data_IF_438688322635
#
_entry.id   IF_438688322635
#
_cell.length_a   1.000
_cell.length_b   1.000
_cell.length_c   1.000
_cell.angle_alpha   90.00
_cell.angle_beta   90.00
_cell.angle_gamma   90.00
#
_symmetry.space_group_name_H-M   'P 1'
#
loop_
_entity.id
_entity.type
_entity.pdbx_description
1 polymer ?
#
# COMPACT_ATOMS: atom_id res chain seq x y z
N UNK A 1 -6.15 -13.24 -22.80
CA UNK A 1 -5.82 -12.77 -24.10
C UNK A 1 -5.61 -13.60 -25.04
N UNK A 2 -6.04 -14.04 -26.50
CA UNK A 2 -5.68 -14.70 -27.33
C UNK A 2 -4.51 -14.07 -27.75
N UNK A 3 -3.89 -15.29 -28.31
CA UNK A 3 -2.34 -15.66 -28.97
C UNK A 3 -2.28 -14.58 -30.29
N UNK A 4 -3.40 -14.83 -30.90
CA UNK A 4 -3.54 -13.34 -32.20
C UNK A 4 -3.77 -11.87 -31.69
N UNK A 5 -4.30 -11.74 -30.70
CA UNK A 5 -4.53 -10.66 -30.04
C UNK A 5 -3.36 -10.02 -29.78
N UNK A 6 -2.78 -10.89 -28.87
CA UNK A 6 -0.86 -10.72 -27.99
C UNK A 6 -0.05 -10.14 -29.39
N UNK A 7 -0.10 -11.19 -30.27
CA UNK A 7 1.06 -10.95 -31.59
C UNK A 7 0.38 -9.34 -32.19
N UNK A 8 -0.50 -9.51 -32.29
CA UNK A 8 -1.46 -8.09 -33.23
C UNK A 8 -1.00 -6.97 -32.01
N UNK A 9 -0.92 -6.88 -31.02
CA UNK A 9 -0.12 -5.50 -30.21
C UNK A 9 1.12 -5.62 -30.75
N UNK A 10 1.58 -6.21 -30.33
CA UNK A 10 3.33 -6.86 -30.60
C UNK A 10 3.54 -5.61 -31.98
N UNK A 11 3.01 -6.31 -32.64
CA UNK A 11 3.07 -5.73 -34.41
C UNK A 11 2.82 -4.23 -34.55
N UNK A 12 2.16 -3.42 -34.20
CA UNK A 12 1.77 -2.35 -33.95
C UNK A 12 2.42 -1.69 -33.14
N UNK A 13 3.21 -2.00 -32.52
CA UNK A 13 4.28 -1.43 -31.30
C UNK A 13 3.13 -0.73 -29.92
N UNK A 14 1.80 -1.26 -29.53
CA UNK A 14 1.10 -0.92 -28.64
C UNK A 14 2.22 -1.47 -27.38
N UNK A 15 2.51 -1.12 -26.17
CA UNK A 15 3.19 -1.22 -25.37
C UNK A 15 2.24 -2.47 -24.83
N UNK A 16 2.80 -3.52 -24.18
CA UNK A 16 2.17 -4.62 -23.92
C UNK A 16 2.18 -4.54 -22.13
N UNK A 17 0.85 -4.38 -21.22
CA UNK A 17 0.60 -4.43 -20.33
C UNK A 17 1.34 -5.82 -20.06
N UNK A 18 2.38 -5.62 -19.07
CA UNK A 18 2.67 -7.21 -18.86
C UNK A 18 2.40 -7.83 -17.20
N UNK A 19 1.92 -8.67 -17.62
CA UNK A 19 0.88 -9.98 -16.58
C UNK A 19 1.49 -9.67 -14.91
N UNK A 20 3.05 -9.20 -14.76
CA UNK A 20 3.64 -9.35 -13.26
C UNK A 20 3.16 -7.69 -13.03
N UNK A 21 3.02 -6.73 -13.96
CA UNK A 21 2.88 -5.24 -13.58
C UNK A 21 1.51 -5.82 -12.95
N UNK A 22 0.24 -6.26 -13.24
CA UNK A 22 -0.97 -6.48 -12.71
C UNK A 22 -1.08 -7.38 -11.65
N UNK A 23 -0.35 -7.89 -11.24
CA UNK A 23 0.00 -9.10 -10.05
C UNK A 23 0.67 -7.50 -8.68
N UNK A 24 1.61 -7.11 -8.90
CA UNK A 24 1.93 -5.92 -8.28
C UNK A 24 1.76 -5.17 -8.03
N UNK A 25 0.41 -4.48 -9.01
CA UNK A 25 -0.44 -3.47 -8.70
C UNK A 25 -1.60 -4.14 -7.56
N UNK A 26 -2.09 -5.51 -8.32
CA UNK A 26 -2.86 -6.41 -6.93
C UNK A 26 -2.29 -6.28 -5.76
N UNK A 27 -1.49 -6.25 -5.38
CA UNK A 27 -0.28 -6.78 -4.12
C UNK A 27 -0.46 -5.42 -3.36
N UNK A 28 0.03 -4.54 -4.34
CA UNK A 28 0.03 -3.16 -3.44
C UNK A 28 -1.54 -2.57 -3.16
N UNK A 29 -2.37 -3.01 -3.88
CA UNK A 29 -3.91 -2.37 -3.47
C UNK A 29 -4.04 -3.46 -2.19
N UNK A 30 -3.73 -4.24 -1.83
CA UNK A 30 -4.04 -5.52 -0.95
C UNK A 30 -3.45 -4.33 0.10
N UNK A 31 -1.87 -3.98 0.20
CA UNK A 31 -1.12 -3.57 1.10
C UNK A 31 -1.97 -2.06 1.67
N UNK A 32 -2.68 -1.50 0.44
CA UNK A 32 -3.28 -0.27 1.04
C UNK A 32 -4.40 0.05 1.35
N UNK A 33 -5.30 -1.37 1.43
CA UNK A 33 -6.23 -1.75 1.65
C UNK A 33 -6.17 -2.07 3.59
N UNK A 34 -5.05 -2.33 3.69
CA UNK A 34 -4.43 -2.92 5.17
C UNK A 34 -4.29 -2.24 6.24
N UNK A 35 -3.62 -1.34 5.21
CA UNK A 35 -3.13 -0.05 6.13
C UNK A 35 -4.36 1.42 6.30
N UNK A 36 -5.17 0.88 5.26
CA UNK A 36 -7.07 1.69 5.55
C UNK A 36 -7.52 0.89 6.69
N UNK A 37 -7.20 -0.35 6.91
CA UNK A 37 -7.89 -0.94 8.30
C UNK A 37 -6.94 -0.41 9.65
N UNK A 38 -6.12 -0.43 9.95
CA UNK A 38 -4.43 -0.25 10.35
C UNK A 38 -5.04 1.34 11.13
N UNK A 39 -5.37 2.12 9.93
CA UNK A 39 -5.74 3.70 10.60
C UNK A 39 -7.13 4.00 11.15
N UNK A 40 -7.93 2.89 10.64
CA UNK A 40 -9.14 2.74 11.38
C UNK A 40 -9.56 2.35 12.68
N UNK A 41 -8.22 1.02 12.95
CA UNK A 41 -8.10 0.89 14.52
C UNK A 41 -7.54 1.52 15.52
N UNK A 42 -6.65 2.11 14.39
CA UNK A 42 -5.76 2.70 15.69
C UNK A 42 -6.73 4.07 15.83
N UNK A 43 -7.61 4.85 15.44
CA UNK A 43 -8.54 5.81 15.14
C UNK A 43 -9.50 5.41 16.23
N UNK A 44 -9.90 3.86 16.57
CA UNK A 44 -10.97 3.83 17.18
C UNK A 44 -9.79 3.24 18.97
N UNK A 45 -8.81 3.14 18.76
CA UNK A 45 -8.20 2.95 20.04
C UNK A 45 -8.15 4.44 20.75
N UNK A 46 -7.64 5.58 19.90
CA UNK A 46 -7.62 7.08 20.37
C UNK A 46 -8.45 7.66 20.79
N UNK A 47 -9.78 7.40 20.25
CA UNK A 47 -11.30 7.71 20.74
C UNK A 47 -11.62 6.72 21.93
N UNK A 48 -11.31 5.97 22.36
CA UNK A 48 -11.16 5.26 23.44
C UNK A 48 -10.64 5.53 24.56
N UNK A 49 -11.16 6.38 25.27
CA UNK A 49 -10.14 7.49 26.34
C UNK A 49 -10.18 6.28 27.79
N UNK A 50 -11.04 5.16 27.90
CA UNK A 50 -11.17 4.45 29.20
C UNK A 50 -9.62 3.65 28.93
N UNK A 51 -8.57 3.47 27.73
CA UNK A 51 -7.53 2.88 27.80
C UNK A 51 -6.75 3.64 27.73
N UNK A 52 -6.40 4.91 27.87
CA UNK A 52 -5.85 5.81 27.51
C UNK A 52 -5.12 6.93 28.72
N UNK A 53 -4.10 6.16 29.81
CA UNK A 53 -3.91 6.92 30.75
C UNK A 53 -2.79 7.94 30.26
N UNK A 54 -3.72 9.45 31.14
CA UNK A 54 -2.89 10.69 30.00
C UNK A 54 -1.25 10.39 29.92
N UNK A 55 -0.16 9.86 30.72
CA UNK A 55 0.42 9.78 30.57
C UNK A 55 1.38 9.20 29.46
N UNK A 56 0.72 8.18 29.32
CA UNK A 56 1.16 7.27 28.01
C UNK A 56 0.58 7.47 26.60
N UNK A 57 0.04 8.52 26.75
CA UNK A 57 -1.27 8.81 25.42
C UNK A 57 0.20 9.39 24.40
N UNK A 58 0.93 10.49 25.00
CA UNK A 58 2.09 10.69 24.22
C UNK A 58 2.68 10.13 23.36
N UNK A 59 3.75 9.48 23.95
CA UNK A 59 4.13 8.70 23.68
C UNK A 59 3.94 7.65 22.43
N UNK A 60 2.78 7.21 22.93
CA UNK A 60 2.27 6.02 22.31
C UNK A 60 1.72 6.61 21.06
N UNK A 61 1.57 7.91 21.08
CA UNK A 61 0.71 8.25 19.61
C UNK A 61 1.91 8.68 18.57
N UNK A 62 3.16 9.12 19.51
CA UNK A 62 4.45 9.17 18.57
C UNK A 62 5.04 7.55 18.08
N UNK A 63 5.07 6.97 18.91
CA UNK A 63 5.15 5.97 18.53
C UNK A 63 4.27 5.37 16.76
N UNK A 64 3.22 5.41 17.32
CA UNK A 64 1.90 4.98 16.29
C UNK A 64 2.46 5.99 15.14
N UNK A 65 2.73 7.37 14.92
CA UNK A 65 2.91 8.44 13.91
C UNK A 65 4.66 7.64 13.48
N UNK A 66 4.99 7.16 14.17
CA UNK A 66 6.60 6.81 13.66
C UNK A 66 6.30 5.20 13.03
N UNK A 67 5.55 4.72 13.29
CA UNK A 67 5.16 3.30 12.66
C UNK A 67 4.50 3.83 11.46
N UNK A 68 3.77 4.77 11.26
CA UNK A 68 2.51 4.59 9.94
C UNK A 68 3.78 5.45 8.89
N UNK A 69 5.05 6.31 9.43
CA UNK A 69 5.84 6.78 8.72
C UNK A 69 6.61 5.97 8.00
N UNK A 70 7.31 5.00 8.79
CA UNK A 70 7.45 3.91 8.19
C UNK A 70 6.96 2.72 7.15
N UNK A 71 5.75 2.76 7.25
CA UNK A 71 5.00 1.62 6.66
C UNK A 71 4.80 2.41 4.92
N UNK A 72 4.96 3.87 5.46
CA UNK A 72 4.37 4.76 3.94
C UNK A 72 6.16 5.07 3.51
N UNK A 73 6.77 4.93 3.41
CA UNK A 73 8.18 4.65 3.29
C UNK A 73 8.68 3.47 2.39
N UNK A 74 7.97 2.75 2.84
CA UNK A 74 8.20 0.89 2.34
C UNK A 74 7.18 0.84 1.37
N UNK A 75 5.87 1.63 0.82
CA UNK A 75 5.27 1.67 0.08
C UNK A 75 5.49 2.62 -1.38
N UNK A 76 6.51 3.56 -0.55
CA UNK A 76 6.89 4.21 -1.49
C UNK A 76 8.17 3.65 -2.41
N UNK A 77 9.09 2.68 -1.72
CA UNK A 77 9.69 1.74 -2.30
C UNK A 77 9.42 0.60 -3.22
N UNK A 78 8.33 0.19 -2.78
CA UNK A 78 7.46 -0.44 -3.60
C UNK A 78 6.91 -0.08 -4.89
N UNK A 79 6.18 1.16 -4.66
CA UNK A 79 5.88 2.00 -5.69
C UNK A 79 6.96 1.78 -7.33
N UNK A 80 8.13 2.45 -6.41
CA UNK A 80 9.39 2.71 -7.04
C UNK A 80 9.78 2.01 -7.93
N UNK A 81 9.78 0.40 -6.99
CA UNK A 81 10.30 -0.29 -8.18
C UNK A 81 9.17 -1.15 -8.93
N UNK A 82 7.95 -1.22 -8.54
CA UNK A 82 6.87 -1.31 -9.80
C UNK A 82 7.19 -0.55 -10.70
N UNK A 83 7.08 0.93 -10.51
CA UNK A 83 7.28 1.70 -12.00
C UNK A 83 8.17 1.94 -12.28
N UNK A 84 9.25 1.14 -11.85
CA UNK A 84 11.03 1.34 -13.02
C UNK A 84 11.28 -0.03 -13.49
N UNK A 85 9.96 -0.69 -14.14
CA UNK A 85 10.28 -2.14 -14.55
C UNK A 85 9.50 -1.17 -16.21
#
# INVERSE_FOLDING_TARGET
MSTSAFLRQVGIGMPIKCVLDQRSIADLAKVNADQGRLGGLLKLWLTNDKKLNPHNRAKLTANIIKLLNEIKKLQTLLYEKATSI
#
